data_IF_169977717979
#
_entry.id   IF_169977717979
#
_cell.length_a   1.000
_cell.length_b   1.000
_cell.length_c   1.000
_cell.angle_alpha   90.00
_cell.angle_beta   90.00
_cell.angle_gamma   90.00
#
_symmetry.space_group_name_H-M   'P 1'
#
loop_
_entity.id
_entity.type
_entity.pdbx_description
1 polymer ?
#
# COMPACT_ATOMS: atom_id res chain seq x y z
N UNK A 1 -10.78 17.09 -17.52
CA UNK A 1 -10.25 16.83 -17.54
C UNK A 1 -9.52 16.16 -17.02
N UNK A 2 -9.28 15.82 -16.50
CA UNK A 2 -8.34 15.34 -15.77
C UNK A 2 -8.39 14.25 -15.56
N UNK A 3 -8.23 14.70 -15.38
CA UNK A 3 -8.18 14.38 -14.44
C UNK A 3 -7.74 12.74 -14.21
N UNK A 4 -7.36 12.51 -14.27
CA UNK A 4 -7.41 11.09 -14.02
C UNK A 4 -6.04 10.76 -14.52
N UNK A 5 -5.24 10.58 -14.36
CA UNK A 5 -3.95 9.71 -14.52
C UNK A 5 -3.09 9.90 -14.06
N UNK A 6 -2.93 10.61 -13.70
CA UNK A 6 -1.50 10.50 -12.65
C UNK A 6 -2.30 10.19 -11.38
N UNK A 7 -3.39 8.92 -11.86
CA UNK A 7 -3.65 8.40 -10.59
C UNK A 7 -2.71 7.54 -9.96
N UNK A 8 -1.47 7.05 -10.05
CA UNK A 8 -0.50 6.75 -9.47
C UNK A 8 0.01 7.11 -8.33
N UNK A 9 0.38 8.57 -8.44
CA UNK A 9 0.29 9.49 -7.39
C UNK A 9 -0.58 9.54 -6.52
N UNK A 10 -1.65 9.82 -6.75
CA UNK A 10 -2.97 9.70 -5.99
C UNK A 10 -2.84 8.83 -5.24
N UNK A 11 -2.24 7.30 -6.05
CA UNK A 11 -2.98 6.23 -5.27
C UNK A 11 -1.72 6.34 -4.24
N UNK A 12 -0.22 6.28 -4.66
CA UNK A 12 0.72 6.36 -3.91
C UNK A 12 0.59 7.05 -2.07
N UNK A 13 0.03 8.27 -2.30
CA UNK A 13 -0.65 9.28 -1.24
C UNK A 13 -1.32 8.77 -0.18
N UNK A 14 -1.95 7.74 -0.94
CA UNK A 14 -3.30 7.55 -0.10
C UNK A 14 -2.47 5.90 0.70
N UNK A 15 -2.26 5.34 0.04
CA UNK A 15 -1.40 4.11 0.73
C UNK A 15 -0.22 4.90 1.57
N UNK A 16 0.18 5.90 1.60
CA UNK A 16 1.26 6.21 2.35
C UNK A 16 0.42 6.85 3.76
N UNK A 17 -0.63 6.88 3.63
CA UNK A 17 -1.59 7.52 5.20
C UNK A 17 -1.91 6.38 5.11
N UNK A 18 -2.14 5.15 4.15
CA UNK A 18 -2.78 4.04 5.20
C UNK A 18 -1.46 3.62 6.51
N UNK A 19 -0.54 3.43 5.48
CA UNK A 19 0.53 2.63 6.07
C UNK A 19 0.85 3.53 7.47
N UNK A 20 0.78 4.82 7.42
CA UNK A 20 1.17 5.84 8.44
C UNK A 20 -0.04 5.49 9.46
N UNK A 21 -1.44 5.08 9.45
CA UNK A 21 -2.36 4.97 9.98
C UNK A 21 -2.04 3.74 11.02
N UNK A 22 -1.90 2.91 9.59
CA UNK A 22 -1.76 1.20 10.26
C UNK A 22 -0.02 1.32 11.05
N UNK A 23 0.38 1.23 10.63
CA UNK A 23 2.03 0.88 10.98
C UNK A 23 2.26 2.48 11.55
N UNK A 24 3.11 2.04 13.14
CA UNK A 24 3.66 3.90 13.42
C UNK A 24 4.99 3.87 12.81
N UNK A 25 5.03 4.23 11.40
CA UNK A 25 6.21 4.65 10.85
C UNK A 25 6.61 5.89 10.39
N UNK A 26 7.70 6.68 10.49
CA UNK A 26 7.78 7.71 9.69
C UNK A 26 7.67 7.70 8.17
N UNK A 27 7.26 9.25 8.29
CA UNK A 27 6.54 9.52 6.86
C UNK A 27 7.57 9.45 5.75
N UNK A 28 9.14 9.94 5.95
CA UNK A 28 10.05 9.83 5.25
C UNK A 28 10.81 8.53 5.00
N UNK A 29 9.83 7.51 5.53
CA UNK A 29 10.41 6.01 5.09
C UNK A 29 9.78 5.20 4.33
N UNK A 30 8.62 6.02 3.90
CA UNK A 30 7.60 5.62 3.11
C UNK A 30 7.69 6.22 1.51
N UNK A 31 8.39 5.24 0.51
CA UNK A 31 8.44 5.82 -0.65
C UNK A 31 8.18 4.71 -1.67
N UNK A 32 8.29 4.50 -2.87
CA UNK A 32 7.70 3.73 -3.61
C UNK A 32 8.73 2.39 -3.85
N UNK A 33 9.63 2.63 -3.76
CA UNK A 33 10.88 1.76 -3.83
C UNK A 33 10.87 0.95 -1.79
N UNK A 34 10.17 2.01 -0.90
CA UNK A 34 10.70 1.18 0.50
C UNK A 34 10.04 -0.25 0.58
N UNK A 35 10.98 -1.32 1.01
CA UNK A 35 10.90 -2.76 1.36
C UNK A 35 9.91 -2.48 2.50
N UNK A 36 8.56 -3.37 3.00
CA UNK A 36 7.75 -3.56 3.88
C UNK A 36 8.71 -3.64 4.91
N UNK A 37 9.54 -4.95 4.98
CA UNK A 37 10.01 -5.53 6.12
C UNK A 37 11.45 -4.67 6.21
N UNK A 38 11.85 -4.81 5.27
CA UNK A 38 13.20 -4.39 5.56
C UNK A 38 13.64 -2.67 5.34
N UNK A 39 12.94 -2.02 5.19
CA UNK A 39 12.88 -0.54 5.10
C UNK A 39 11.81 0.24 6.32
N UNK A 40 10.44 -0.45 6.07
CA UNK A 40 9.23 -0.23 7.60
C UNK A 40 9.37 -1.16 8.69
N UNK A 41 10.31 -2.12 8.55
CA UNK A 41 10.19 -3.00 9.37
C UNK A 41 8.78 -3.59 9.62
N UNK A 42 7.76 -3.84 9.00
CA UNK A 42 6.72 -4.54 9.04
C UNK A 42 6.88 -5.71 8.79
N UNK A 43 6.47 -6.52 9.77
CA UNK A 43 6.19 -7.72 10.17
C UNK A 43 5.00 -8.91 9.50
N UNK A 44 4.77 -9.96 9.67
CA UNK A 44 3.69 -10.51 8.73
C UNK A 44 2.21 -10.05 9.26
N UNK A 45 2.30 -9.84 10.33
CA UNK A 45 0.92 -9.13 11.33
C UNK A 45 0.88 -8.00 10.99
N UNK A 46 2.05 -6.76 10.96
CA UNK A 46 1.68 -5.95 10.08
C UNK A 46 1.13 -5.48 9.54
N UNK A 47 1.55 -7.00 8.64
CA UNK A 47 1.50 -6.78 6.87
C UNK A 47 0.03 -7.07 6.45
N UNK A 48 -0.53 -8.20 7.46
CA UNK A 48 -2.07 -8.26 7.25
C UNK A 48 -3.00 -7.45 7.73
N UNK A 49 -2.66 -6.88 8.60
CA UNK A 49 -3.43 -5.54 9.14
C UNK A 49 -3.49 -4.61 7.68
N UNK A 50 -2.28 -3.89 7.66
CA UNK A 50 -1.90 -3.23 6.26
C UNK A 50 -3.05 -3.39 4.93
N UNK A 51 -2.78 -5.24 4.47
CA UNK A 51 -3.57 -5.34 3.51
C UNK A 51 -5.33 -4.75 3.78
N UNK A 52 -5.48 -5.44 5.15
CA UNK A 52 -7.18 -4.83 5.55
C UNK A 52 -7.60 -3.84 5.63
N UNK A 53 -6.54 -2.87 6.09
CA UNK A 53 -6.80 -1.55 5.90
C UNK A 53 -6.69 -1.07 3.97
N UNK A 54 -6.15 -1.70 3.39
CA UNK A 54 -6.18 -1.05 2.13
C UNK A 54 -7.52 -1.57 1.51
N UNK A 55 -7.97 -2.78 1.72
CA UNK A 55 -9.33 -3.58 0.96
C UNK A 55 -10.09 -2.64 1.82
N UNK A 56 -10.11 -2.04 3.00
CA UNK A 56 -11.48 -1.21 3.03
C UNK A 56 -11.33 0.09 2.71
N UNK A 57 -9.85 0.12 2.58
CA UNK A 57 -9.97 2.35 1.77
C UNK A 57 -10.71 2.06 0.14
N UNK A 58 -10.19 1.05 -0.27
CA UNK A 58 -10.28 0.87 -1.58
C UNK A 58 -11.66 0.43 -2.23
N UNK A 59 -11.98 -1.02 -1.01
CA UNK A 59 -13.12 -1.74 -1.12
C UNK A 59 -12.96 -2.67 -2.34
N UNK A 60 -12.10 -2.89 -2.43
CA UNK A 60 -11.01 -4.63 -3.23
C UNK A 60 -10.43 -5.70 -2.20
N UNK A 61 -10.41 -6.90 -2.57
CA UNK A 61 -10.02 -7.82 -1.70
C UNK A 61 -8.76 -7.89 -2.21
N UNK A 62 -7.65 -8.75 -1.24
CA UNK A 62 -6.49 -9.02 -1.26
C UNK A 62 -6.25 -10.45 -1.14
N UNK A 63 -6.20 -11.32 -2.05
CA UNK A 63 -6.18 -12.85 -1.99
C UNK A 63 -5.08 -13.12 -0.72
N UNK A 64 -5.19 -13.73 -0.19
CA UNK A 64 -3.98 -13.96 0.69
C UNK A 64 -2.17 -14.59 -0.39
N UNK A 65 -2.87 -15.41 -1.23
CA UNK A 65 -1.85 -15.85 -2.36
C UNK A 65 -1.11 -14.50 -2.74
N UNK A 66 -1.89 -13.45 -2.98
CA UNK A 66 -1.05 -12.41 -2.98
C UNK A 66 -0.08 -11.75 -2.46
N UNK A 67 -0.38 -11.76 -1.16
CA UNK A 67 0.57 -11.02 0.02
C UNK A 67 2.18 -11.63 -0.04
N UNK A 68 2.77 -12.66 -0.84
CA UNK A 68 3.73 -12.46 -0.87
C UNK A 68 4.60 -11.70 -1.96
N UNK A 69 3.59 -11.20 -3.16
CA UNK A 69 3.90 -9.95 -4.03
C UNK A 69 3.95 -9.27 -3.61
N UNK A 70 3.28 -8.72 -2.59
CA UNK A 70 3.02 -7.55 -2.10
C UNK A 70 3.66 -6.73 -1.36
N UNK A 71 5.23 -7.07 -1.17
CA UNK A 71 6.63 -6.39 -0.47
C UNK A 71 7.08 -5.35 -0.33
N UNK A 72 6.67 -4.25 -1.10
CA UNK A 72 6.88 -2.99 -1.32
C UNK A 72 6.06 -2.31 -1.15
N UNK A 73 5.59 -0.83 -1.14
CA UNK A 73 4.69 0.40 -1.44
C UNK A 73 4.70 -0.05 -2.83
N UNK A 74 5.49 0.07 -3.68
CA UNK A 74 5.63 0.01 -5.21
C UNK A 74 4.14 -0.72 -5.12
N UNK A 75 4.72 -2.23 -5.00
CA UNK A 75 4.14 -3.17 -5.19
C UNK A 75 2.17 -2.95 -5.22
N UNK A 76 1.85 -2.72 -3.32
CA UNK A 76 0.65 -2.12 -3.30
C UNK A 76 -0.01 -1.42 -3.88
N UNK A 77 0.92 0.31 -4.31
CA UNK A 77 0.65 0.97 -5.55
C UNK A 77 0.30 0.60 -6.55
N UNK A 78 0.43 -0.48 -7.04
CA UNK A 78 0.56 -1.07 -8.72
C UNK A 78 -0.58 -1.94 -8.58
N UNK A 79 -0.89 -2.59 -7.09
CA UNK A 79 -2.03 -3.79 -7.22
C UNK A 79 -3.07 -2.96 -7.22
N UNK A 80 -3.54 -2.03 -5.86
CA UNK A 80 -4.37 -1.11 -6.12
C UNK A 80 -5.38 -0.49 -7.39
N UNK A 81 -4.26 0.16 -7.87
CA UNK A 81 -4.27 1.35 -9.67
C UNK A 81 -4.78 0.17 -10.20
N UNK A 82 -4.62 -1.10 -10.32
CA UNK A 82 -5.07 -2.33 -11.17
C UNK A 82 -6.31 -2.29 -10.74
N UNK A 83 -6.73 -2.96 -9.77
CA UNK A 83 -7.89 -3.22 -9.23
C UNK A 83 -9.16 -2.32 -7.95
N UNK A 84 -8.45 -1.53 -8.28
CA UNK A 84 -9.81 -0.04 -7.41
C UNK A 84 -10.10 0.10 -8.90
N UNK A 85 -9.77 0.47 -9.77
CA UNK A 85 -9.99 1.15 -10.89
C UNK A 85 -11.23 1.90 -10.98
#
# INVERSE_FOLDING_TARGET
>A
IKLFKENKTMTFEKVKEIIMDTINCSEDKITLEANLKDDLGIDSLDSMELMMAVEDAYGITVPEEELPNLTSVKAIVEYVDKNAA
#
